data_IF_359749678282
#
_entry.id   IF_359749678282
#
_cell.length_a   1.000
_cell.length_b   1.000
_cell.length_c   1.000
_cell.angle_alpha   90.00
_cell.angle_beta   90.00
_cell.angle_gamma   90.00
#
_symmetry.space_group_name_H-M   'P 1'
#
loop_
_entity.id
_entity.type
_entity.pdbx_description
1 polymer ?
#
# COMPACT_ATOMS: atom_id res chain seq x y z
N UNK A 1 35.54 -42.89 -38.87
CA UNK A 1 34.55 -41.48 -39.21
C UNK A 1 33.92 -41.23 -38.10
N UNK A 2 34.79 -40.06 -37.42
CA UNK A 2 34.67 -39.52 -36.06
C UNK A 2 32.93 -39.26 -35.90
N UNK A 3 32.18 -39.24 -34.71
CA UNK A 3 31.27 -38.42 -34.83
C UNK A 3 31.06 -37.70 -33.43
N UNK A 4 31.01 -36.56 -33.91
CA UNK A 4 31.18 -35.47 -32.73
C UNK A 4 29.86 -35.46 -32.16
N UNK A 5 29.59 -35.52 -31.05
CA UNK A 5 28.79 -35.06 -30.08
C UNK A 5 28.57 -33.87 -29.55
N UNK A 6 28.15 -32.64 -30.04
CA UNK A 6 28.33 -31.58 -29.56
C UNK A 6 27.08 -31.28 -28.64
N UNK A 7 27.44 -31.47 -27.31
CA UNK A 7 26.70 -30.99 -26.19
C UNK A 7 26.62 -29.68 -25.98
N UNK A 8 25.15 -29.38 -26.55
CA UNK A 8 24.73 -27.78 -26.11
C UNK A 8 23.86 -28.18 -24.63
N UNK A 9 25.06 -27.54 -23.97
CA UNK A 9 24.83 -26.96 -22.65
C UNK A 9 23.65 -25.83 -22.28
N UNK A 10 22.99 -26.15 -22.59
CA UNK A 10 21.73 -24.99 -22.07
C UNK A 10 21.98 -24.32 -20.42
N UNK A 11 22.22 -23.30 -20.99
CA UNK A 11 22.77 -22.55 -19.15
C UNK A 11 21.23 -22.04 -19.03
N UNK A 12 20.60 -22.22 -18.08
CA UNK A 12 19.06 -22.27 -17.89
C UNK A 12 19.31 -21.09 -16.73
N UNK A 13 19.76 -20.32 -17.29
CA UNK A 13 19.96 -18.83 -16.39
C UNK A 13 18.77 -18.70 -15.34
N UNK A 14 18.74 -18.83 -14.28
CA UNK A 14 17.23 -18.59 -13.37
C UNK A 14 17.73 -17.54 -13.10
N UNK A 15 16.72 -16.46 -14.00
CA UNK A 15 16.37 -15.49 -13.37
C UNK A 15 15.76 -15.40 -12.01
N UNK A 16 16.29 -15.49 -10.90
CA UNK A 16 15.76 -15.04 -9.76
C UNK A 16 15.38 -13.75 -9.64
N UNK A 17 13.88 -13.22 -10.16
CA UNK A 17 12.77 -12.29 -9.72
C UNK A 17 13.16 -12.13 -8.32
N UNK A 18 14.03 -11.13 -7.90
CA UNK A 18 14.03 -10.33 -6.23
C UNK A 18 12.79 -9.31 -6.68
N UNK A 19 12.10 -10.05 -5.77
CA UNK A 19 10.76 -8.98 -5.83
C UNK A 19 11.11 -7.75 -5.02
N UNK A 20 11.43 -6.57 -5.87
CA UNK A 20 12.13 -5.52 -5.68
C UNK A 20 11.27 -4.88 -4.76
N UNK A 21 11.60 -4.42 -3.45
CA UNK A 21 10.48 -3.52 -2.80
C UNK A 21 9.87 -2.77 -3.15
N UNK A 22 8.63 -2.53 -3.14
CA UNK A 22 8.18 -1.55 -3.46
C UNK A 22 8.26 -0.79 -2.84
N UNK A 23 8.86 -0.43 -1.54
CA UNK A 23 8.94 0.40 -0.33
C UNK A 23 10.76 0.74 0.16
N UNK A 24 10.91 1.58 0.62
CA UNK A 24 12.16 1.84 1.55
C UNK A 24 11.73 1.73 2.65
N UNK A 25 12.71 1.71 4.01
CA UNK A 25 12.44 1.65 5.64
C UNK A 25 13.53 2.91 5.58
N UNK A 26 13.45 3.67 6.26
CA UNK A 26 13.82 5.20 6.87
C UNK A 26 14.03 4.84 8.46
N UNK A 27 14.81 5.10 9.08
CA UNK A 27 14.84 6.14 10.61
C UNK A 27 14.86 6.99 10.87
N UNK A 28 14.19 7.62 10.75
CA UNK A 28 14.42 9.16 10.96
C UNK A 28 14.46 9.73 12.69
N UNK A 29 13.86 8.99 13.19
CA UNK A 29 14.03 9.10 14.55
C UNK A 29 14.39 7.83 15.32
N UNK A 30 14.59 7.66 16.84
CA UNK A 30 15.22 6.76 17.57
C UNK A 30 14.19 6.14 17.33
N UNK A 31 13.71 4.85 17.49
CA UNK A 31 12.71 3.64 17.23
C UNK A 31 11.40 4.25 16.40
N UNK A 32 11.72 4.57 15.51
CA UNK A 32 10.55 4.94 14.19
C UNK A 32 11.02 4.51 13.46
N UNK A 33 10.03 3.64 12.54
CA UNK A 33 10.13 3.45 11.02
C UNK A 33 9.60 4.22 9.74
N UNK A 34 10.43 4.67 9.24
CA UNK A 34 8.98 5.38 8.39
C UNK A 34 9.14 4.07 6.96
N UNK A 35 7.94 3.95 6.31
CA UNK A 35 8.06 2.93 5.23
C UNK A 35 7.30 3.99 4.07
N UNK A 36 8.39 4.54 3.34
CA UNK A 36 8.36 5.38 1.89
C UNK A 36 8.55 4.17 0.68
N UNK A 37 7.21 4.63 -0.48
CA UNK A 37 6.89 4.37 -1.14
C UNK A 37 5.49 3.66 -1.18
N UNK A 38 5.47 2.23 -2.38
CA UNK A 38 3.98 1.74 -2.48
C UNK A 38 4.24 0.23 -0.96
N UNK A 39 2.99 0.79 -0.41
CA UNK A 39 2.98 0.06 0.55
C UNK A 39 1.64 -1.06 0.77
N UNK A 40 1.10 -2.25 1.19
CA UNK A 40 0.38 -3.21 1.36
C UNK A 40 -0.70 -3.16 2.67
N UNK A 41 -1.93 -3.83 2.97
CA UNK A 41 -2.32 -4.30 4.15
C UNK A 41 -1.20 -5.04 4.77
N UNK A 42 -0.52 -5.99 3.88
CA UNK A 42 0.19 -7.46 4.65
C UNK A 42 1.31 -6.81 4.59
N UNK A 43 1.71 -6.12 4.13
CA UNK A 43 3.21 -4.86 4.70
C UNK A 43 2.80 -4.37 6.25
N UNK A 44 2.39 -3.85 6.27
CA UNK A 44 1.90 -3.25 7.29
C UNK A 44 1.45 -4.07 8.63
N UNK A 45 0.68 -5.08 8.21
CA UNK A 45 0.36 -6.22 9.16
C UNK A 45 1.01 -7.22 9.89
N UNK A 46 2.12 -7.42 9.14
CA UNK A 46 3.48 -8.24 9.33
C UNK A 46 4.77 -7.79 10.34
N UNK A 47 4.83 -6.48 9.95
CA UNK A 47 5.57 -5.85 10.66
C UNK A 47 5.72 -5.58 12.29
N UNK A 48 6.26 -6.55 12.68
CA UNK A 48 5.96 -6.52 14.68
C UNK A 48 5.58 -5.06 15.18
N UNK A 49 6.58 -3.94 14.67
CA UNK A 49 6.95 -3.04 15.42
C UNK A 49 5.18 -2.33 15.36
N UNK A 50 4.36 -2.38 14.25
CA UNK A 50 2.84 -1.75 13.62
C UNK A 50 1.61 -2.61 14.75
N UNK A 51 2.27 -3.23 15.34
CA UNK A 51 0.93 -3.57 16.62
C UNK A 51 -0.22 -2.64 16.50
N UNK A 52 -0.53 -1.52 16.38
CA UNK A 52 -1.71 -0.62 15.94
C UNK A 52 -2.62 -0.71 14.63
N UNK A 53 -1.87 -1.75 13.42
CA UNK A 53 -2.69 -1.95 12.36
C UNK A 53 -3.57 -2.90 12.54
N UNK A 54 -3.27 -4.26 13.59
CA UNK A 54 -3.90 -5.09 14.03
C UNK A 54 -5.23 -4.97 14.63
N UNK A 55 -5.50 -4.08 15.77
CA UNK A 55 -6.07 -3.27 16.90
C UNK A 55 -6.88 -2.54 16.48
N UNK A 56 -6.45 -1.54 15.73
CA UNK A 56 -7.20 -0.66 14.72
C UNK A 56 -8.05 -1.39 13.59
N UNK A 57 -7.73 -2.48 13.04
CA UNK A 57 -8.17 -3.14 12.23
C UNK A 57 -9.34 -3.86 12.84
N UNK A 58 -9.11 -4.97 13.51
CA UNK A 58 -9.98 -5.37 14.02
C UNK A 58 -11.06 -4.68 15.06
N UNK A 59 -10.83 -3.25 15.79
CA UNK A 59 -11.58 -2.78 16.35
C UNK A 59 -12.85 -2.12 15.47
N UNK A 60 -12.46 -1.87 14.44
CA UNK A 60 -13.44 -1.13 13.21
C UNK A 60 -14.64 -1.81 13.16
N UNK A 61 -16.08 -1.08 13.37
CA UNK A 61 -16.86 -1.87 12.99
C UNK A 61 -17.40 -0.71 11.73
N UNK A 62 -17.64 -0.27 10.83
CA UNK A 62 -18.22 0.28 10.08
C UNK A 62 -19.83 0.91 10.14
N UNK A 63 -20.20 2.03 10.26
CA UNK A 63 -21.35 2.53 10.07
C UNK A 63 -22.10 1.94 8.90
N UNK A 64 -23.46 1.51 8.81
CA UNK A 64 -24.53 0.43 7.94
C UNK A 64 -24.20 1.15 6.26
N UNK A 65 -24.68 2.81 6.26
CA UNK A 65 -25.00 3.61 5.38
C UNK A 65 -23.40 3.99 4.92
N UNK A 66 -22.52 3.98 5.72
CA UNK A 66 -21.05 3.83 4.85
C UNK A 66 -21.09 2.62 3.62
N UNK A 67 -21.01 1.73 4.55
CA UNK A 67 -20.53 0.46 4.26
C UNK A 67 -21.49 0.09 2.89
N UNK A 68 -22.98 0.19 2.84
CA UNK A 68 -23.98 0.07 1.79
C UNK A 68 -23.31 0.99 0.53
N UNK A 69 -22.92 2.11 0.65
CA UNK A 69 -22.62 2.77 -0.56
C UNK A 69 -21.44 2.84 -1.17
N UNK A 70 -20.45 2.17 0.13
CA UNK A 70 -19.37 1.71 -1.05
C UNK A 70 -19.43 0.77 -1.53
N UNK A 71 -19.70 -0.15 -1.48
CA UNK A 71 -20.80 -1.66 -1.47
C UNK A 71 -21.15 -1.47 -3.09
N UNK A 72 -22.22 -0.41 -3.30
CA UNK A 72 -22.60 0.05 -4.44
C UNK A 72 -21.91 0.94 -5.41
N UNK A 73 -20.85 1.20 -5.17
CA UNK A 73 -19.56 1.88 -6.01
C UNK A 73 -18.16 1.14 -6.19
N UNK A 74 -17.65 -0.08 -5.17
CA UNK A 74 -16.97 -0.78 -5.28
C UNK A 74 -16.23 -1.22 -6.96
N UNK A 75 -17.02 -1.73 -7.69
CA UNK A 75 -16.46 -2.03 -9.16
C UNK A 75 -15.62 -0.83 -9.99
N UNK A 76 -16.32 0.65 -9.56
CA UNK A 76 -16.58 2.12 -10.24
C UNK A 76 -15.94 2.52 -9.61
N UNK A 77 -15.00 2.73 -8.68
CA UNK A 77 -14.03 3.55 -7.93
C UNK A 77 -12.70 2.85 -7.90
N UNK A 78 -11.45 4.10 -7.93
CA UNK A 78 -10.06 3.49 -7.46
C UNK A 78 -10.02 4.24 -5.82
N UNK A 79 -9.17 3.46 -4.90
CA UNK A 79 -8.98 4.75 -4.25
C UNK A 79 -6.95 4.75 -3.79
N UNK A 80 -6.65 5.75 -4.14
CA UNK A 80 -5.28 6.26 -3.67
C UNK A 80 -5.00 6.91 -1.83
N UNK A 81 -4.36 6.51 -0.91
CA UNK A 81 -3.68 6.62 0.28
C UNK A 81 -2.45 6.72 0.55
N UNK A 82 -2.21 8.08 0.53
CA UNK A 82 -1.25 8.46 1.57
C UNK A 82 -0.98 8.54 3.25
N UNK A 83 -0.04 7.90 3.65
CA UNK A 83 0.33 7.65 4.85
C UNK A 83 1.55 8.10 5.44
N UNK A 84 1.44 8.31 6.74
CA UNK A 84 2.75 7.81 7.47
C UNK A 84 3.22 6.99 8.53
N UNK A 85 3.75 5.91 8.34
CA UNK A 85 3.97 4.90 9.52
C UNK A 85 4.74 6.08 10.53
N UNK A 86 4.94 6.83 10.61
CA UNK A 86 5.68 7.71 11.76
C UNK A 86 4.24 8.47 12.18
N UNK A 87 3.01 8.21 11.63
CA UNK A 87 2.23 9.55 12.42
C UNK A 87 0.70 8.73 12.46
N UNK A 88 0.57 9.33 13.87
CA UNK A 88 -0.82 8.64 14.77
C UNK A 88 -2.00 8.68 14.17
N UNK A 89 -2.56 9.62 13.26
CA UNK A 89 -3.34 9.78 12.72
C UNK A 89 -3.68 8.63 11.46
N UNK A 90 -2.54 8.21 10.77
CA UNK A 90 -2.13 7.25 9.98
C UNK A 90 -2.73 5.65 10.50
N UNK A 91 -1.99 5.52 11.29
CA UNK A 91 -2.08 4.64 12.48
C UNK A 91 -3.84 3.74 13.08
N UNK A 92 -4.62 5.34 13.34
CA UNK A 92 -6.07 5.45 13.66
C UNK A 92 -6.79 4.99 12.13
N UNK A 93 -6.71 5.80 11.10
CA UNK A 93 -7.47 5.90 10.09
C UNK A 93 -6.70 4.48 9.30
N UNK A 94 -5.92 4.33 8.50
CA UNK A 94 -5.32 3.36 7.62
C UNK A 94 -5.82 2.14 8.14
N UNK A 95 -5.83 1.38 9.03
CA UNK A 95 -6.28 0.18 9.00
C UNK A 95 -8.03 0.11 8.80
N UNK A 96 -8.72 1.38 9.86
CA UNK A 96 -10.09 1.18 9.40
C UNK A 96 -10.44 1.44 7.86
N UNK A 97 -9.87 2.07 7.40
CA UNK A 97 -9.72 2.01 5.63
C UNK A 97 -9.75 0.93 4.83
N UNK A 98 -9.11 0.33 5.29
CA UNK A 98 -8.71 -1.21 4.70
C UNK A 98 -9.68 -2.16 5.35
N UNK A 99 -10.57 -2.31 6.49
CA UNK A 99 -10.74 -2.79 7.48
C UNK A 99 -12.97 -2.78 6.57
N UNK A 100 -12.94 -1.15 6.27
CA UNK A 100 -14.09 -0.34 5.58
C UNK A 100 -13.96 -1.52 4.04
N UNK A 101 -13.00 -1.51 3.20
CA UNK A 101 -13.02 -1.96 2.31
C UNK A 101 -13.21 -2.87 1.50
N UNK A 102 -12.82 -3.87 2.92
CA UNK A 102 -12.75 -4.89 2.41
C UNK A 102 -14.17 -5.60 2.79
N UNK A 103 -14.47 -5.26 3.84
CA UNK A 103 -16.13 -5.37 3.92
C UNK A 103 -17.18 -4.38 3.45
N UNK A 104 -16.66 -3.95 2.33
CA UNK A 104 -17.15 -3.35 0.90
C UNK A 104 -17.01 -4.38 0.05
N UNK A 105 -16.32 -4.98 -0.26
CA UNK A 105 -15.52 -6.24 -0.94
C UNK A 105 -14.75 -5.15 -2.20
N UNK A 106 -14.67 -4.08 -1.93
CA UNK A 106 -13.49 -3.51 -2.85
C UNK A 106 -12.14 -4.62 -3.31
N UNK A 107 -11.91 -4.63 -4.29
CA UNK A 107 -10.50 -5.45 -4.85
C UNK A 107 -9.64 -4.68 -4.59
N UNK A 108 -8.26 -5.71 -3.82
CA UNK A 108 -7.23 -5.20 -3.56
C UNK A 108 -6.41 -4.12 -4.81
N UNK A 109 -6.80 -4.84 -5.98
CA UNK A 109 -6.21 -3.88 -7.11
C UNK A 109 -6.78 -2.57 -7.28
N UNK A 110 -7.48 -2.17 -6.75
CA UNK A 110 -8.35 -0.64 -6.89
C UNK A 110 -7.99 0.27 -5.26
N UNK A 111 -6.82 -0.21 -4.77
CA UNK A 111 -6.19 -0.02 -3.58
C UNK A 111 -4.57 0.78 -3.58
N UNK A 112 -4.49 1.80 -4.24
CA UNK A 112 -3.19 2.18 -4.09
C UNK A 112 -2.48 2.59 -2.74
N UNK A 113 -1.34 2.53 -1.93
CA UNK A 113 -1.41 3.13 -0.64
C UNK A 113 0.22 3.62 -0.56
N UNK A 114 0.28 4.56 -0.59
CA UNK A 114 1.92 5.33 -0.59
C UNK A 114 2.15 5.68 0.96
N UNK A 115 2.89 5.45 1.27
CA UNK A 115 4.02 5.92 2.72
C UNK A 115 4.65 6.98 1.70
N UNK A 116 4.68 7.84 3.05
CA UNK A 116 5.80 9.55 2.83
C UNK A 116 6.27 9.17 4.44
N UNK A 117 7.48 9.95 3.85
CA UNK A 117 8.60 10.70 5.14
C UNK A 117 7.77 11.58 5.92
N UNK A 118 8.75 11.71 6.93
CA UNK A 118 8.08 13.23 7.54
C UNK A 118 8.01 14.29 6.80
N UNK A 119 8.73 14.77 6.26
CA UNK A 119 9.21 15.72 4.89
C UNK A 119 7.62 15.46 3.98
N UNK A 120 6.92 14.53 4.09
CA UNK A 120 5.83 13.99 3.06
C UNK A 120 6.30 13.58 1.75
N UNK A 121 7.77 13.34 1.59
CA UNK A 121 8.06 12.79 0.00
C UNK A 121 7.71 11.70 -0.04
N UNK A 122 7.67 10.61 -1.23
CA UNK A 122 7.51 9.61 -1.68
C UNK A 122 8.28 9.62 -2.93
N UNK A 123 8.05 8.49 -3.65
CA UNK A 123 8.40 8.18 -5.31
C UNK A 123 8.10 9.54 -6.19
N UNK A 124 8.96 10.02 -6.94
CA UNK A 124 9.11 11.29 -7.73
C UNK A 124 8.03 12.49 -6.84
N UNK A 125 7.46 12.73 -7.41
CA UNK A 125 6.68 14.21 -7.15
C UNK A 125 5.01 13.53 -6.89
N UNK A 126 4.97 12.89 -6.52
CA UNK A 126 3.57 12.33 -5.88
C UNK A 126 2.80 13.03 -5.39
N UNK A 127 3.33 13.53 -4.01
CA UNK A 127 2.88 14.11 -3.20
C UNK A 127 2.75 15.58 -3.40
N UNK A 128 3.46 16.07 -4.64
CA UNK A 128 3.59 17.50 -4.90
C UNK A 128 2.05 17.12 -5.75
N UNK A 129 2.12 16.31 -6.40
CA UNK A 129 1.04 16.46 -8.08
C UNK A 129 -0.06 16.40 -7.56
N UNK A 130 -0.51 15.66 -6.73
CA UNK A 130 -1.93 15.37 -5.57
C UNK A 130 -1.96 16.33 -4.57
N UNK A 131 -1.16 17.35 -4.44
CA UNK A 131 -1.58 18.67 -3.65
C UNK A 131 -1.46 18.02 -1.93
N UNK A 132 -0.80 16.70 -1.17
CA UNK A 132 -0.61 16.56 -0.52
C UNK A 132 0.14 16.88 0.31
N UNK A 133 -0.78 17.78 1.82
CA UNK A 133 -0.05 18.56 2.74
C UNK A 133 -0.50 17.84 4.07
N UNK A 134 -0.96 16.80 4.28
CA UNK A 134 -1.25 16.51 5.46
C UNK A 134 -1.24 14.76 5.26
N UNK A 135 -1.40 13.68 6.10
CA UNK A 135 -1.73 12.64 6.20
C UNK A 135 -1.98 11.99 7.50
N UNK A 136 -3.07 11.13 7.65
CA UNK A 136 -3.56 10.36 5.98
C UNK A 136 -4.26 11.23 5.36
N UNK A 137 -4.24 11.28 4.13
CA UNK A 137 -4.97 11.59 2.98
C UNK A 137 -6.02 10.17 2.36
N UNK A 138 -6.58 10.81 2.01
CA UNK A 138 -7.57 9.59 1.22
C UNK A 138 -8.20 10.00 0.30
N UNK A 139 -7.74 9.91 -1.29
CA UNK A 139 -8.21 9.92 -2.49
C UNK A 139 -9.40 9.03 -3.17
N UNK A 140 -10.80 9.59 -3.90
CA UNK A 140 -11.71 8.75 -4.52
C UNK A 140 -11.60 8.87 -6.12
N UNK A 141 -11.16 8.33 -6.69
CA UNK A 141 -11.39 8.28 -8.00
C UNK A 141 -12.38 7.72 -8.70
N UNK A 142 -12.88 8.41 -10.00
CA UNK A 142 -13.93 7.26 -10.58
C UNK A 142 -13.59 7.69 -12.24
N UNK A 143 -13.97 6.67 -12.92
CA UNK A 143 -13.05 7.13 -14.47
C UNK A 143 -11.78 7.39 -15.10
N UNK A 144 -10.98 7.87 -13.77
CA UNK A 144 -9.92 8.61 -13.78
C UNK A 144 -9.96 9.82 -13.22
N UNK A 145 -11.22 10.43 -12.68
CA UNK A 145 -11.80 11.70 -12.30
C UNK A 145 -11.28 11.56 -10.71
N UNK A 146 -10.76 12.96 -10.38
CA UNK A 146 -11.02 12.38 -8.68
C UNK A 146 -12.60 12.94 -8.32
N UNK A 147 -13.04 12.42 -7.45
CA UNK A 147 -14.71 12.65 -7.14
C UNK A 147 -14.94 13.38 -5.21
#
# INVERSE_FOLDING_TARGET
>A
MKKIVLFLLTALVLFTSQAQNRFETLVERPNEKSLVGLLSKEVLSSESSFTWFTENYKAYQPHALGLSTLKNYRDSIQLLAFMGTWCEDSHFIIPRFFALAEQAGIDSSRIILLGVNRKKETWGDLTKTFGIVNVPTLLVFRNGKEI
#
